data_IF_234823674873
#
_entry.id   IF_234823674873
#
_cell.length_a   1.000
_cell.length_b   1.000
_cell.length_c   1.000
_cell.angle_alpha   90.00
_cell.angle_beta   90.00
_cell.angle_gamma   90.00
#
_symmetry.space_group_name_H-M   'P 1'
#
loop_
_entity.id
_entity.type
_entity.pdbx_description
1 polymer ?
#
# COMPACT_ATOMS: atom_id res chain seq x y z
N UNK A 1 4.25 -13.99 -2.52
CA UNK A 1 5.48 -13.70 -3.59
C UNK A 1 5.88 -12.86 -2.01
N UNK A 2 7.46 -13.07 -2.60
CA UNK A 2 8.52 -12.10 -1.79
C UNK A 2 9.38 -12.14 -2.09
N UNK A 3 10.64 -11.45 -1.70
CA UNK A 3 11.83 -11.23 -2.10
C UNK A 3 12.51 -12.26 -2.48
N UNK A 4 12.35 -13.39 -2.23
CA UNK A 4 13.02 -14.77 -2.41
C UNK A 4 12.34 -15.66 -3.25
N UNK A 5 10.98 -15.44 -3.31
CA UNK A 5 10.13 -16.21 -4.42
C UNK A 5 9.05 -15.19 -4.80
N UNK A 6 9.07 -15.65 -6.51
CA UNK A 6 7.92 -14.76 -7.19
C UNK A 6 8.27 -14.77 -8.55
N UNK A 7 7.08 -14.77 -9.19
CA UNK A 7 6.76 -14.76 -10.94
C UNK A 7 6.70 -13.11 -10.92
N UNK A 8 8.04 -12.92 -11.55
CA UNK A 8 7.89 -11.33 -11.93
C UNK A 8 7.69 -11.09 -13.48
N UNK A 9 5.82 -11.12 -13.42
CA UNK A 9 4.97 -10.69 -14.78
C UNK A 9 5.82 -9.61 -15.79
N UNK A 10 5.97 -9.49 -16.99
CA UNK A 10 6.31 -9.12 -17.92
C UNK A 10 5.96 -7.14 -18.56
N UNK A 11 5.40 -6.69 -17.16
CA UNK A 11 4.31 -5.35 -17.52
C UNK A 11 5.02 -4.56 -17.88
N UNK A 12 4.65 -3.15 -18.45
CA UNK A 12 5.76 -2.15 -18.28
C UNK A 12 5.70 -1.51 -17.21
N UNK A 13 5.12 -1.60 -15.95
CA UNK A 13 5.40 -1.10 -14.60
C UNK A 13 6.56 -1.51 -13.82
N UNK A 14 6.65 -3.16 -14.11
CA UNK A 14 7.52 -4.02 -13.81
C UNK A 14 9.03 -3.66 -14.70
N UNK A 15 9.09 -3.64 -15.57
CA UNK A 15 10.44 -3.04 -16.81
C UNK A 15 10.85 -1.83 -16.07
N UNK A 16 9.59 -0.45 -15.98
CA UNK A 16 10.37 0.58 -15.36
C UNK A 16 11.20 0.45 -13.78
N UNK A 17 10.54 -0.93 -12.75
CA UNK A 17 11.07 -1.39 -11.84
C UNK A 17 12.69 -1.15 -11.63
N UNK A 18 12.56 -2.39 -12.72
CA UNK A 18 13.64 -3.29 -13.15
C UNK A 18 14.98 -2.88 -13.63
N UNK A 19 14.29 -1.18 -14.54
CA UNK A 19 15.31 -0.17 -14.80
C UNK A 19 15.60 0.39 -13.83
N UNK A 20 14.79 1.20 -13.00
CA UNK A 20 15.61 1.54 -11.71
C UNK A 20 16.46 0.78 -10.89
N UNK A 21 15.79 -0.65 -10.39
CA UNK A 21 17.23 -1.48 -9.23
C UNK A 21 18.30 -1.16 -10.64
N UNK A 22 18.28 -1.56 -11.53
CA UNK A 22 19.39 -2.10 -12.38
C UNK A 22 20.20 -0.23 -12.48
N UNK A 23 19.71 0.63 -12.86
CA UNK A 23 20.66 1.81 -12.38
C UNK A 23 20.89 1.90 -11.27
N UNK A 24 20.46 1.93 -10.53
CA UNK A 24 20.83 2.09 -8.68
C UNK A 24 22.19 0.86 -8.37
N UNK A 25 21.77 -0.24 -9.21
CA UNK A 25 22.79 -1.46 -8.60
C UNK A 25 24.33 -1.05 -9.74
N UNK A 26 23.72 -0.65 -11.19
CA UNK A 26 25.17 -0.41 -11.96
C UNK A 26 26.16 1.00 -11.46
N UNK A 27 25.96 1.49 -10.42
CA UNK A 27 26.52 2.57 -9.90
C UNK A 27 27.67 1.84 -8.58
N UNK A 28 28.70 2.04 -8.60
CA UNK A 28 29.85 1.25 -7.64
C UNK A 28 29.82 2.26 -6.64
N UNK A 29 29.39 2.30 -5.64
CA UNK A 29 30.19 2.86 -4.25
C UNK A 29 31.14 2.10 -3.35
N UNK A 30 32.18 2.70 -2.74
CA UNK A 30 32.92 2.10 -2.18
C UNK A 30 32.70 2.48 -0.80
N UNK A 31 31.94 3.93 -0.25
CA UNK A 31 32.13 4.03 1.34
C UNK A 31 30.49 4.42 1.40
N UNK A 32 29.50 3.91 0.38
CA UNK A 32 27.86 3.90 0.80
C UNK A 32 27.37 2.85 0.65
N UNK A 33 26.56 2.50 1.53
CA UNK A 33 26.29 1.31 1.50
C UNK A 33 24.38 1.41 0.93
N UNK A 34 24.08 0.37 0.00
CA UNK A 34 22.98 0.47 -0.69
C UNK A 34 21.52 -0.52 -0.43
N UNK A 35 20.71 0.35 -0.23
CA UNK A 35 19.20 -0.96 -0.10
C UNK A 35 18.23 0.31 -1.04
N UNK A 36 17.42 -0.96 -1.74
CA UNK A 36 16.61 -0.82 -2.46
C UNK A 36 15.15 -1.23 -1.77
N UNK A 37 14.37 -0.03 -1.10
CA UNK A 37 12.71 -0.09 -0.48
C UNK A 37 11.88 -0.59 -1.65
N UNK A 38 11.54 -1.34 -2.20
CA UNK A 38 10.10 -1.28 -2.82
C UNK A 38 9.01 -1.48 -2.12
N UNK A 39 7.83 -0.20 -2.19
CA UNK A 39 7.12 0.36 -1.05
C UNK A 39 5.94 -0.37 -1.98
N UNK A 40 5.00 -0.68 -0.82
CA UNK A 40 3.31 -1.25 -1.04
C UNK A 40 2.52 0.25 -1.23
N UNK A 41 1.57 -0.18 -1.38
CA UNK A 41 0.75 1.12 -1.29
C UNK A 41 0.68 1.66 0.24
N UNK A 42 1.10 2.84 0.23
CA UNK A 42 1.26 3.37 2.12
C UNK A 42 -0.12 4.49 2.13
N UNK A 43 -0.57 4.09 3.49
CA UNK A 43 -1.76 4.56 4.13
C UNK A 43 -1.18 5.11 4.65
N UNK A 44 -2.05 6.58 4.84
CA UNK A 44 -1.68 7.85 5.75
C UNK A 44 -2.75 8.56 5.75
N UNK A 45 -2.27 9.95 6.79
CA UNK A 45 -3.90 10.82 7.05
C UNK A 45 -3.36 12.40 6.18
N UNK A 46 -2.49 11.92 5.48
CA UNK A 46 -1.81 13.19 5.02
C UNK A 46 -2.38 13.47 3.22
N UNK A 47 -2.60 14.99 3.00
CA UNK A 47 -2.77 15.08 1.71
C UNK A 47 -2.49 14.63 0.69
N UNK A 48 -3.40 13.88 -0.67
CA UNK A 48 -2.28 13.85 -1.80
C UNK A 48 -2.37 12.09 -1.60
N UNK A 49 -2.42 11.49 -1.03
CA UNK A 49 -2.31 10.00 -0.29
C UNK A 49 -3.31 9.29 -0.86
N UNK A 50 -2.90 7.86 -1.44
CA UNK A 50 -4.56 7.35 -1.40
C UNK A 50 -5.21 7.29 -0.76
N UNK A 51 -5.55 7.41 0.62
CA UNK A 51 -6.66 7.45 1.59
C UNK A 51 -7.93 8.59 0.87
N UNK A 52 -7.20 9.45 0.50
CA UNK A 52 -8.14 10.74 0.04
C UNK A 52 -9.21 9.55 -0.87
N UNK A 53 -9.30 9.30 -2.12
CA UNK A 53 -10.26 8.89 -3.17
C UNK A 53 -10.74 7.95 -1.60
N UNK A 54 -10.23 7.02 -1.13
CA UNK A 54 -11.00 6.00 -0.16
C UNK A 54 -12.14 6.46 0.32
N UNK A 55 -11.55 7.76 1.33
CA UNK A 55 -12.41 8.83 2.03
C UNK A 55 -13.63 9.13 1.10
N UNK A 56 -13.44 9.39 0.04
CA UNK A 56 -14.31 10.27 -1.01
C UNK A 56 -15.84 8.95 -1.30
N UNK A 57 -15.18 7.57 -1.42
CA UNK A 57 -15.82 6.71 -1.67
C UNK A 57 -16.80 6.07 -0.41
N UNK A 58 -16.31 6.16 0.58
CA UNK A 58 -16.95 5.66 1.86
C UNK A 58 -17.96 6.95 2.13
N UNK A 59 -18.12 8.55 1.71
CA UNK A 59 -18.75 9.33 2.03
C UNK A 59 -19.57 9.31 1.36
N UNK A 60 -19.47 8.98 0.12
CA UNK A 60 -20.59 9.11 -0.98
C UNK A 60 -21.21 7.40 -1.08
N UNK A 61 -21.15 7.08 0.12
CA UNK A 61 -21.24 5.61 0.11
C UNK A 61 -20.97 4.10 -0.96
N UNK A 62 -20.32 4.65 -1.47
CA UNK A 62 -19.39 3.26 -2.57
C UNK A 62 -18.22 3.14 -1.83
N UNK A 63 -18.52 2.29 -0.82
CA UNK A 63 -17.68 2.26 0.39
C UNK A 63 -17.69 0.34 0.16
N UNK A 64 -17.89 0.14 -1.02
CA UNK A 64 -18.18 -1.54 -1.24
C UNK A 64 -16.52 -2.50 -1.97
N UNK A 65 -17.00 -3.44 -2.08
CA UNK A 65 -15.56 -4.39 -2.43
C UNK A 65 -15.58 -3.19 -4.25
N UNK A 66 -14.51 -3.79 -4.24
CA UNK A 66 -14.05 -3.08 -6.35
C UNK A 66 -13.88 -4.36 -7.12
N UNK A 67 -14.35 -4.25 -8.07
CA UNK A 67 -14.24 -5.23 -9.07
C UNK A 67 -15.00 -6.80 -8.61
N UNK A 68 -14.08 -7.40 -8.63
CA UNK A 68 -14.56 -9.00 -7.73
C UNK A 68 -14.34 -8.88 -6.21
N UNK A 69 -13.54 -7.76 -5.51
CA UNK A 69 -13.59 -8.10 -4.51
C UNK A 69 -12.42 -8.75 -3.82
N UNK A 70 -11.72 -10.25 -4.41
CA UNK A 70 -11.00 -10.97 -4.25
C UNK A 70 -9.50 -10.87 -4.14
N UNK A 71 -8.89 -9.48 -5.27
CA UNK A 71 -7.40 -8.78 -5.47
C UNK A 71 -6.43 -8.72 -4.11
N UNK A 72 -5.84 -9.42 -4.00
CA UNK A 72 -5.31 -8.82 -2.45
C UNK A 72 -4.09 -7.56 -2.63
N UNK A 73 -4.55 -6.99 -1.40
CA UNK A 73 -3.77 -5.89 -1.59
C UNK A 73 -2.32 -5.83 -0.86
N UNK A 74 -1.64 -5.12 -0.94
CA UNK A 74 -0.63 -5.08 -0.77
C UNK A 74 0.03 -3.54 -0.04
N UNK A 75 -0.38 -3.08 1.30
CA UNK A 75 -0.29 -2.33 2.09
C UNK A 75 0.43 -1.87 3.11
N UNK A 76 0.84 -0.71 3.21
CA UNK A 76 1.88 -0.21 4.53
C UNK A 76 1.52 1.16 5.31
N UNK A 77 1.46 1.04 6.40
CA UNK A 77 0.91 2.28 7.27
C UNK A 77 2.21 3.41 6.95
N UNK A 78 2.09 4.75 6.81
CA UNK A 78 3.08 5.83 6.50
C UNK A 78 3.77 5.50 7.64
N UNK A 79 3.34 5.33 8.62
CA UNK A 79 4.75 5.40 10.03
C UNK A 79 5.71 4.08 9.83
N UNK A 80 5.18 3.31 9.29
CA UNK A 80 6.00 1.73 9.39
C UNK A 80 7.26 2.25 8.09
N UNK A 81 6.46 2.65 6.79
CA UNK A 81 7.64 3.38 5.78
C UNK A 81 8.66 4.51 6.86
N UNK A 82 8.41 4.65 6.91
CA UNK A 82 8.98 6.17 8.22
C UNK A 82 9.86 5.10 8.95
N UNK A 83 9.41 4.27 9.72
CA UNK A 83 10.31 3.53 10.82
C UNK A 83 11.71 2.41 9.87
N UNK A 84 10.80 1.86 8.87
CA UNK A 84 11.71 0.81 8.20
C UNK A 84 12.89 1.54 7.79
N UNK A 85 12.87 2.71 6.97
CA UNK A 85 13.81 3.67 6.91
C UNK A 85 14.78 4.02 7.56
N UNK A 86 14.39 4.45 8.91
CA UNK A 86 15.02 4.87 10.07
C UNK A 86 15.80 3.75 10.20
N UNK A 87 15.44 2.72 10.84
CA UNK A 87 15.54 0.80 11.06
C UNK A 87 16.88 0.87 10.18
N UNK A 88 16.70 0.74 8.73
CA UNK A 88 17.95 0.59 7.91
C UNK A 88 18.93 1.49 8.09
N UNK A 89 18.72 2.98 8.24
CA UNK A 89 19.81 3.51 8.24
C UNK A 89 20.71 3.25 9.39
N UNK A 90 20.03 3.27 10.61
CA UNK A 90 20.73 2.04 11.95
C UNK A 90 21.76 0.98 11.77
N UNK A 91 20.71 0.18 11.09
CA UNK A 91 21.36 -0.99 11.03
C UNK A 91 22.47 -1.57 9.58
N UNK A 92 24.10 -0.93 10.18
CA UNK A 92 25.00 -0.97 8.81
C UNK A 92 24.63 -3.00 8.30
N UNK A 93 24.18 -3.87 8.65
CA UNK A 93 24.30 -4.89 7.94
C UNK A 93 23.20 -5.17 6.90
N UNK A 94 21.99 -4.52 7.04
CA UNK A 94 21.50 -4.56 6.06
C UNK A 94 21.64 -3.96 4.58
N UNK A 95 21.19 -4.68 3.71
CA UNK A 95 21.94 -4.72 2.58
C UNK A 95 20.84 -5.31 1.37
N UNK A 96 20.68 -4.71 -0.16
CA UNK A 96 19.85 -5.38 -0.99
C UNK A 96 18.42 -4.60 -1.04
N UNK A 97 18.04 -5.52 -1.68
CA UNK A 97 16.06 -5.00 -1.68
C UNK A 97 15.44 -5.64 -0.29
N UNK A 98 14.29 -5.45 -0.09
CA UNK A 98 13.28 -5.18 1.40
C UNK A 98 12.03 -4.90 0.49
N UNK A 99 10.94 -5.40 0.90
CA UNK A 99 9.78 -5.10 0.64
C UNK A 99 9.28 -4.25 1.81
N UNK A 100 8.41 -2.67 1.41
CA UNK A 100 8.19 -1.99 2.74
C UNK A 100 6.65 -2.74 2.24
N UNK A 101 6.27 -3.37 3.22
CA UNK A 101 5.01 -3.44 2.93
C UNK A 101 4.38 -4.19 4.41
N UNK A 102 3.66 -4.04 4.90
CA UNK A 102 3.13 -4.61 6.03
C UNK A 102 3.03 -5.82 5.72
N UNK A 103 3.10 -7.03 7.30
CA UNK A 103 2.71 -8.43 7.14
C UNK A 103 1.60 -9.03 6.61
N UNK A 104 0.44 -8.72 6.89
CA UNK A 104 -0.58 -9.12 6.82
C UNK A 104 -1.31 -8.31 5.29
N UNK A 105 -1.72 -9.26 4.09
CA UNK A 105 -2.26 -8.39 3.21
C UNK A 105 -3.46 -9.17 2.97
N UNK A 106 -4.12 -8.12 2.39
CA UNK A 106 -5.84 -8.46 2.61
C UNK A 106 -6.57 -8.42 1.60
N UNK A 107 -7.92 -9.14 1.48
CA UNK A 107 -8.30 -8.74 -0.02
C UNK A 107 -9.42 -7.79 -0.34
N UNK A 108 -9.06 -7.16 -1.26
CA UNK A 108 -10.03 -5.73 -1.39
C UNK A 108 -11.10 -6.11 -0.88
N UNK A 109 -12.23 -6.70 -0.93
CA UNK A 109 -13.35 -6.96 0.25
C UNK A 109 -13.33 -6.76 2.03
N UNK A 110 -11.71 -7.28 2.40
CA UNK A 110 -11.55 -6.87 3.65
C UNK A 110 -11.29 -5.92 3.69
N UNK A 111 -10.42 -5.47 3.42
CA UNK A 111 -9.95 -4.10 3.06
C UNK A 111 -10.84 -2.64 3.18
N UNK A 112 -12.09 -3.01 2.08
CA UNK A 112 -13.18 -1.57 2.22
C UNK A 112 -13.67 -2.25 3.50
N UNK A 113 -14.25 -3.16 3.69
CA UNK A 113 -14.94 -3.81 4.95
C UNK A 113 -14.34 -3.39 6.17
N UNK A 114 -12.78 -3.45 6.45
CA UNK A 114 -12.38 -2.71 7.50
C UNK A 114 -12.30 -1.08 7.70
N UNK A 115 -11.87 -0.67 6.46
CA UNK A 115 -12.14 1.06 6.40
C UNK A 115 -13.92 1.20 6.59
N UNK A 116 -14.56 0.75 5.95
CA UNK A 116 -15.94 1.34 6.56
C UNK A 116 -16.45 1.16 7.57
N UNK A 117 -16.37 0.00 8.28
CA UNK A 117 -16.41 -0.29 9.70
C UNK A 117 -16.17 0.92 10.36
N UNK A 118 -14.61 0.73 10.61
CA UNK A 118 -13.47 1.53 11.42
C UNK A 118 -14.36 3.15 11.26
N UNK A 119 -14.96 3.92 10.14
CA UNK A 119 -15.60 4.92 9.81
C UNK A 119 -16.64 4.94 10.25
N UNK A 120 -17.35 4.11 10.73
CA UNK A 120 -18.76 4.14 11.30
C UNK A 120 -19.84 4.35 10.02
N UNK A 121 -19.25 3.42 9.08
CA UNK A 121 -20.52 3.29 7.66
C UNK A 121 -20.92 1.70 7.78
N UNK A 122 -22.07 1.33 7.54
CA UNK A 122 -22.48 0.25 8.13
C UNK A 122 -22.65 -0.63 6.63
N UNK A 123 -22.72 0.10 5.28
CA UNK A 123 -23.25 -0.12 3.89
C UNK A 123 -22.66 0.32 3.53
N UNK A 124 -21.99 -0.18 2.27
CA UNK A 124 -21.21 0.48 0.98
C UNK A 124 -21.62 -0.22 -0.37
N UNK A 125 -21.99 0.06 -1.51
CA UNK A 125 -22.43 -0.14 -2.61
C UNK A 125 -20.98 -0.78 -3.27
N UNK A 126 -21.20 -2.02 -3.82
CA UNK A 126 -19.70 -2.08 -4.56
C UNK A 126 -19.42 -1.42 -6.24
N UNK A 127 -18.31 -1.06 -6.20
CA UNK A 127 -17.46 0.21 -7.35
C UNK A 127 -17.30 -1.16 -8.20
N UNK A 128 -18.28 -0.94 -9.28
CA UNK A 128 -17.92 -1.85 -10.72
C UNK A 128 -16.79 -1.43 -11.40
N UNK A 129 -15.81 -1.98 -12.01
CA UNK A 129 -14.52 -1.29 -12.58
C UNK A 129 -14.72 -0.19 -13.51
N UNK A 130 -16.12 -0.21 -14.27
CA UNK A 130 -16.03 1.08 -15.28
C UNK A 130 -16.18 2.39 -14.61
N UNK A 131 -16.68 2.48 -12.85
CA UNK A 131 -16.97 3.31 -12.40
C UNK A 131 -15.39 3.86 -11.51
N UNK A 132 -14.91 2.87 -11.18
CA UNK A 132 -13.02 2.93 -11.14
C UNK A 132 -12.37 3.30 -11.79
N UNK A 133 -12.62 3.04 -13.23
CA UNK A 133 -12.26 3.39 -14.87
C UNK A 133 -12.22 5.03 -15.01
N UNK A 134 -13.50 5.81 -14.92
CA UNK A 134 -13.79 7.02 -14.64
C UNK A 134 -13.27 7.47 -14.19
N UNK A 135 -13.18 7.21 -11.95
CA UNK A 135 -12.74 7.98 -11.36
C UNK A 135 -10.81 8.18 -11.55
N UNK A 136 -10.36 6.90 -11.86
CA UNK A 136 -8.93 6.77 -12.27
C UNK A 136 -8.80 8.21 -13.71
N UNK A 137 -9.14 7.74 -14.34
CA UNK A 137 -8.88 8.98 -15.34
C UNK A 137 -9.07 10.36 -14.63
N UNK A 138 -10.40 10.40 -13.87
CA UNK A 138 -10.12 12.15 -13.06
C UNK A 138 -9.27 12.33 -12.68
N UNK A 139 -8.78 11.31 -11.50
CA UNK A 139 -7.57 11.62 -10.50
C UNK A 139 -6.60 11.46 -11.54
N UNK A 140 -5.99 10.91 -12.46
CA UNK A 140 -4.88 10.98 -13.21
C UNK A 140 -4.03 9.47 -12.76
N UNK A 141 -5.17 8.34 -12.61
CA UNK A 141 -4.04 7.00 -12.06
C UNK A 141 -3.97 5.87 -12.46
N UNK A 142 -3.36 4.98 -12.57
CA UNK A 142 -3.25 3.98 -13.57
C UNK A 142 -4.69 2.80 -12.73
N UNK A 143 -5.70 2.77 -13.09
CA UNK A 143 -6.79 1.42 -12.63
C UNK A 143 -5.94 -0.09 -12.37
N UNK A 144 -4.93 -0.03 -13.05
CA UNK A 144 -4.32 -1.45 -13.21
C UNK A 144 -3.74 -1.94 -11.64
N UNK A 145 -3.14 -0.84 -10.73
CA UNK A 145 -2.64 -1.29 -9.26
C UNK A 145 -3.43 -1.56 -8.65
N UNK A 146 -5.36 -0.88 -9.10
CA UNK A 146 -6.29 -1.46 -8.18
C UNK A 146 -7.29 -2.84 -8.91
N UNK A 147 -6.79 -3.22 -9.71
CA UNK A 147 -7.58 -4.23 -9.91
C UNK A 147 -6.30 -5.62 -10.83
N UNK A 148 -5.43 -4.96 -10.60
CA UNK A 148 -4.95 -6.86 -10.75
C UNK A 148 -4.30 -7.12 -9.34
N UNK A 149 -4.64 -7.93 -8.53
CA UNK A 149 -3.92 -8.50 -7.79
C UNK A 149 -2.70 -9.10 -7.90
N UNK A 150 -1.80 -8.10 -7.05
CA UNK A 150 -0.65 -8.40 -6.55
C UNK A 150 -0.30 -8.61 -4.99
N UNK A 151 0.50 -9.41 -4.54
CA UNK A 151 0.55 -9.42 -2.95
C UNK A 151 2.10 -9.48 -2.86
N UNK A 152 2.78 -9.21 -2.15
CA UNK A 152 3.96 -9.58 -1.57
C UNK A 152 4.28 -9.40 0.03
N UNK A 153 5.05 -10.17 0.75
CA UNK A 153 5.17 -9.74 2.04
C UNK A 153 6.62 -9.46 2.48
N UNK A 154 6.79 -8.37 3.34
CA UNK A 154 8.14 -7.91 4.08
C UNK A 154 9.16 -9.40 4.35
N UNK A 155 9.50 -10.49 3.80
CA UNK A 155 10.04 -11.82 4.54
C UNK A 155 11.55 -11.40 5.08
N UNK A 156 12.05 -10.34 4.65
CA UNK A 156 13.70 -10.33 4.92
C UNK A 156 13.61 -9.34 5.68
N UNK A 157 12.30 -8.35 5.77
CA UNK A 157 12.45 -7.30 6.78
C UNK A 157 11.97 -8.13 8.42
N UNK A 158 11.10 -9.01 7.87
CA UNK A 158 11.02 -9.94 9.39
C UNK A 158 11.41 -10.70 10.20
N UNK A 159 12.62 -11.45 9.13
CA UNK A 159 13.83 -12.55 9.26
C UNK A 159 14.68 -11.32 9.98
N UNK A 160 15.02 -10.43 9.58
CA UNK A 160 15.92 -9.28 10.20
C UNK A 160 15.95 -9.07 11.21
N UNK A 161 14.43 -8.88 11.72
CA UNK A 161 13.99 -8.41 12.83
C UNK A 161 13.06 -7.19 13.10
N UNK A 162 12.76 -6.61 12.05
CA UNK A 162 11.93 -5.35 11.86
C UNK A 162 10.31 -5.48 12.56
N UNK A 163 10.00 -5.01 13.38
CA UNK A 163 8.69 -4.92 14.10
C UNK A 163 7.93 -3.59 13.56
N UNK A 164 6.88 -4.55 12.28
CA UNK A 164 5.98 -3.15 12.28
C UNK A 164 5.29 -2.56 13.57
N UNK A 165 4.93 -1.51 13.79
CA UNK A 165 3.56 -0.76 14.32
C UNK A 165 2.04 -1.05 14.05
N UNK A 166 1.85 -1.23 12.45
CA UNK A 166 0.51 -1.46 12.07
C UNK A 166 0.42 -2.38 11.20
N UNK A 167 0.71 -3.62 12.28
CA UNK A 167 0.38 -4.99 11.00
C UNK A 167 -0.62 -5.50 10.55
N UNK A 168 -1.48 -5.15 10.92
CA UNK A 168 -2.99 -5.24 11.03
C UNK A 168 -3.49 -3.97 10.08
N UNK A 169 -4.67 -4.31 9.17
CA UNK A 169 -5.50 -3.19 8.31
C UNK A 169 -6.22 -2.05 9.04
N UNK A 170 -6.94 -2.80 10.35
CA UNK A 170 -7.88 -2.11 11.28
C UNK A 170 -6.90 -0.99 12.20
N UNK A 171 -6.40 -1.27 12.61
CA UNK A 171 -5.04 -0.63 13.44
C UNK A 171 -4.82 0.80 12.73
N UNK A 172 -4.38 0.33 11.78
CA UNK A 172 -4.32 1.41 10.72
C UNK A 172 -4.90 2.58 10.38
N UNK A 173 -6.03 2.08 10.28
CA UNK A 173 -7.62 2.68 9.92
C UNK A 173 -7.77 3.62 11.40
N UNK A 174 -7.91 3.08 11.96
CA UNK A 174 -7.76 3.81 13.13
C UNK A 174 -7.30 4.77 13.83
N UNK A 175 -6.10 4.64 13.10
CA UNK A 175 -5.01 6.11 13.52
C UNK A 175 -4.93 6.92 12.72
N UNK A 176 -5.18 6.71 11.42
CA UNK A 176 -5.47 7.35 10.21
C UNK A 176 -6.51 8.27 10.42
N UNK A 177 -7.67 7.44 11.08
CA UNK A 177 -9.21 8.31 11.32
C UNK A 177 -8.83 9.49 11.97
N UNK A 178 -8.10 9.32 13.42
CA UNK A 178 -8.33 10.20 14.64
C UNK A 178 -7.29 11.14 14.38
N UNK A 179 -6.78 11.37 13.47
CA UNK A 179 -6.06 12.58 12.57
C UNK A 179 -6.84 13.08 11.58
N UNK A 180 -8.23 12.43 10.89
CA UNK A 180 -9.16 13.20 9.67
C UNK A 180 -10.09 13.79 10.64
N UNK A 181 -10.78 14.96 10.00
CA UNK A 181 -12.45 15.45 10.45
C UNK A 181 -12.82 14.47 10.12
N UNK A 182 -14.08 14.89 10.85
CA UNK A 182 -15.59 13.56 10.43
C UNK A 182 -15.83 14.08 9.05
N UNK A 183 -15.75 15.20 8.46
CA UNK A 183 -16.36 15.95 7.37
C UNK A 183 -15.83 15.30 5.93
N UNK A 184 -14.38 14.82 5.82
CA UNK A 184 -13.91 14.32 5.16
C UNK A 184 -14.55 12.76 4.70
N UNK A 185 -15.27 11.95 5.75
CA UNK A 185 -15.60 10.83 5.19
C UNK A 185 -16.80 10.62 5.51
N UNK A 186 -17.71 11.75 6.10
CA UNK A 186 -19.24 11.85 6.34
C UNK A 186 -19.68 13.01 5.87
N UNK A 187 -20.72 12.99 5.03
CA UNK A 187 -21.72 13.75 3.82
C UNK A 187 -22.37 14.46 5.04
N UNK A 188 -22.90 14.04 6.38
CA UNK A 188 -23.55 14.87 7.51
C UNK A 188 -22.73 14.87 8.92
#
# INVERSE_FOLDING_TARGET
MDEFTGEIQNDFSVQVCKLWEKTFNDITLTHTRKIILRIGVTLGWQTGGVMQPYMNLIKFGLGGYQGNGKQMFTWIHITDVCRMMEWMMVNEALTGVYNCTAPNPVSNQAFMKALRNTAGHHFGIPAPAPLLKMGALLIGTETELLLKSRWVVPARALQDGFTFKYPVVNEAFKDILAHLPRSVYHLF
#
